data_IF_780294181630
#
_entry.id   IF_780294181630
#
_cell.length_a   1.000
_cell.length_b   1.000
_cell.length_c   1.000
_cell.angle_alpha   90.00
_cell.angle_beta   90.00
_cell.angle_gamma   90.00
#
_symmetry.space_group_name_H-M   'P 1'
#
loop_
_entity.id
_entity.type
_entity.pdbx_description
1 polymer ?
#
# COMPACT_ATOMS: atom_id res chain seq x y z
N UNK A 1 7.06 2.61 -4.11
CA UNK A 1 6.01 1.81 -3.32
C UNK A 1 5.70 0.73 -4.46
N UNK A 2 5.82 -0.27 -4.67
CA UNK A 2 4.90 -1.32 -6.10
C UNK A 2 5.15 -2.84 -5.41
N UNK A 3 4.29 -3.31 -6.03
CA UNK A 3 4.53 -4.52 -6.05
C UNK A 3 5.27 -5.27 -6.98
N UNK A 4 6.19 -6.77 -6.33
CA UNK A 4 6.98 -6.97 -7.26
C UNK A 4 8.33 -7.20 -6.42
N UNK A 5 8.16 -6.65 -5.36
CA UNK A 5 9.85 -6.59 -4.72
C UNK A 5 10.55 -7.90 -4.31
N UNK A 6 9.07 -8.91 -3.73
CA UNK A 6 9.73 -9.75 -3.27
C UNK A 6 10.84 -10.90 -4.32
N UNK A 7 9.71 -10.62 -5.37
CA UNK A 7 10.29 -10.90 -6.58
C UNK A 7 11.14 -11.13 -7.30
N UNK A 8 12.03 -9.68 -6.89
CA UNK A 8 13.03 -9.00 -7.75
C UNK A 8 14.38 -9.11 -6.77
N UNK A 9 14.03 -9.24 -5.06
CA UNK A 9 14.87 -9.62 -3.79
C UNK A 9 15.09 -11.03 -3.94
N UNK A 10 14.15 -12.16 -4.05
CA UNK A 10 14.33 -13.41 -4.37
C UNK A 10 15.21 -14.19 -5.13
N UNK A 11 15.07 -13.44 -6.41
CA UNK A 11 15.79 -13.70 -7.69
C UNK A 11 17.14 -13.98 -7.63
N UNK A 12 18.19 -12.55 -6.28
CA UNK A 12 19.08 -12.71 -5.60
C UNK A 12 19.65 -14.12 -5.12
N UNK A 13 18.82 -14.78 -4.74
CA UNK A 13 18.57 -16.42 -3.57
C UNK A 13 19.02 -17.18 -4.66
N UNK A 14 19.82 -18.24 -4.33
CA UNK A 14 20.01 -20.16 -5.06
C UNK A 14 18.04 -20.09 -4.60
N UNK A 15 17.81 -21.31 -5.43
CA UNK A 15 16.33 -21.96 -5.21
C UNK A 15 16.97 -22.59 -3.95
N UNK A 16 16.06 -22.41 -2.59
CA UNK A 16 15.64 -23.09 -1.39
C UNK A 16 16.65 -22.25 -0.55
N UNK A 17 17.28 -21.10 -0.99
CA UNK A 17 18.20 -20.21 -0.42
C UNK A 17 17.36 -19.05 0.23
N UNK A 18 16.74 -19.00 -0.07
CA UNK A 18 15.59 -17.32 0.27
C UNK A 18 15.17 -17.07 1.80
N UNK A 19 15.55 -16.02 2.05
CA UNK A 19 15.25 -15.47 3.76
C UNK A 19 13.60 -15.60 3.68
N UNK A 20 12.87 -15.57 5.59
CA UNK A 20 12.01 -15.31 5.34
C UNK A 20 11.35 -13.68 5.01
N UNK A 21 10.82 -13.19 4.22
CA UNK A 21 10.22 -12.24 3.95
C UNK A 21 9.00 -11.42 4.62
N UNK A 22 9.32 -10.57 5.06
CA UNK A 22 8.42 -9.67 5.61
C UNK A 22 8.35 -8.05 5.12
N UNK A 23 6.93 -7.77 4.35
CA UNK A 23 6.60 -6.52 4.11
C UNK A 23 6.02 -6.00 4.81
N UNK A 24 6.26 -4.32 5.07
CA UNK A 24 5.91 -3.43 5.77
C UNK A 24 5.31 -2.00 4.87
N UNK A 25 3.98 -2.09 4.88
CA UNK A 25 3.16 -0.96 4.55
C UNK A 25 3.32 0.51 5.09
N UNK A 26 4.04 1.39 5.43
CA UNK A 26 3.93 2.57 5.47
C UNK A 26 3.11 3.64 4.73
N UNK A 27 2.49 4.16 6.12
CA UNK A 27 1.67 5.08 5.12
C UNK A 27 1.89 6.81 5.76
N UNK A 28 3.03 6.54 6.97
CA UNK A 28 3.63 8.23 7.08
C UNK A 28 3.86 8.70 5.74
N UNK A 29 3.60 9.85 6.17
CA UNK A 29 4.50 11.22 4.65
C UNK A 29 5.45 11.41 5.32
N UNK A 30 6.65 11.19 3.92
CA UNK A 30 7.84 11.50 4.36
C UNK A 30 8.93 12.06 3.38
N UNK A 31 9.01 13.61 3.32
CA UNK A 31 9.80 14.04 1.92
C UNK A 31 11.04 14.54 2.40
N UNK A 32 12.14 14.00 1.25
CA UNK A 32 13.48 14.81 1.24
C UNK A 32 13.31 16.30 1.22
N UNK A 33 14.28 16.73 2.17
CA UNK A 33 14.44 18.47 2.07
C UNK A 33 15.92 18.57 1.86
N UNK A 34 17.00 17.74 1.28
CA UNK A 34 18.29 17.89 1.16
C UNK A 34 18.65 16.24 1.72
N UNK A 35 20.51 16.32 1.05
CA UNK A 35 20.90 15.67 1.31
C UNK A 35 21.27 15.17 3.05
N UNK A 36 20.88 13.64 3.22
CA UNK A 36 20.07 13.65 4.85
C UNK A 36 19.26 14.51 5.78
N UNK A 37 18.34 15.06 4.73
CA UNK A 37 17.37 15.72 5.53
C UNK A 37 16.06 15.43 4.58
N UNK A 38 15.26 14.97 5.84
CA UNK A 38 13.76 14.73 5.59
C UNK A 38 12.65 15.88 6.58
N UNK A 39 11.38 15.57 5.99
CA UNK A 39 10.64 16.52 6.80
C UNK A 39 9.29 15.43 7.02
N UNK A 40 9.15 14.73 8.21
CA UNK A 40 8.11 13.64 8.77
C UNK A 40 6.39 15.05 8.19
N UNK A 41 5.90 14.71 7.33
CA UNK A 41 4.93 15.49 6.99
C UNK A 41 3.60 14.90 7.38
N UNK A 42 3.36 13.71 7.59
CA UNK A 42 2.29 13.09 7.98
C UNK A 42 2.50 12.14 8.91
N UNK A 43 1.77 12.08 10.50
CA UNK A 43 1.97 10.81 11.01
C UNK A 43 0.72 9.65 10.59
N UNK A 44 0.93 9.04 10.75
CA UNK A 44 0.01 7.98 10.38
C UNK A 44 0.62 6.42 10.79
N UNK A 45 0.40 5.18 9.95
CA UNK A 45 1.01 3.83 10.92
C UNK A 45 1.63 2.84 9.77
N UNK A 46 1.92 1.84 10.60
CA UNK A 46 3.00 1.11 9.50
C UNK A 46 2.31 -0.31 10.14
N UNK A 47 2.07 -1.15 8.87
CA UNK A 47 1.74 -2.61 9.02
C UNK A 47 2.53 -3.27 8.31
N UNK A 48 2.80 -4.45 9.12
CA UNK A 48 3.85 -4.97 8.94
C UNK A 48 3.49 -6.80 9.21
N UNK A 49 4.16 -8.05 8.26
CA UNK A 49 3.91 -8.98 8.64
C UNK A 49 4.62 -9.98 7.36
N UNK A 50 4.43 -11.40 7.47
CA UNK A 50 4.89 -12.27 6.15
C UNK A 50 4.20 -12.34 5.39
N UNK A 51 4.94 -12.30 4.33
CA UNK A 51 4.24 -12.41 2.90
C UNK A 51 3.62 -13.02 2.53
N UNK A 52 3.83 -14.47 2.76
CA UNK A 52 3.09 -15.61 2.78
C UNK A 52 2.24 -16.28 3.81
N UNK A 53 1.08 -16.65 3.66
CA UNK A 53 0.04 -17.93 4.56
C UNK A 53 0.97 -18.78 5.44
N UNK A 54 1.75 -19.22 4.39
CA UNK A 54 2.97 -20.43 5.07
C UNK A 54 3.85 -20.51 5.53
N UNK A 55 4.16 -18.61 6.10
CA UNK A 55 5.72 -18.48 6.52
C UNK A 55 5.42 -18.41 7.92
N UNK A 56 6.27 -19.43 8.60
CA UNK A 56 6.35 -19.27 9.66
C UNK A 56 7.55 -18.47 10.31
N UNK A 57 7.39 -17.28 11.47
CA UNK A 57 8.35 -16.06 11.82
C UNK A 57 9.67 -17.47 12.51
N UNK A 58 10.42 -17.34 12.07
CA UNK A 58 11.67 -18.01 12.97
C UNK A 58 12.25 -16.71 13.36
N UNK A 59 13.07 -17.52 14.56
CA UNK A 59 12.98 -16.42 15.83
C UNK A 59 14.08 -14.92 15.40
N UNK A 60 15.17 -14.96 14.52
CA UNK A 60 15.03 -13.29 13.67
C UNK A 60 14.08 -12.96 13.07
N UNK A 61 13.31 -13.29 12.25
CA UNK A 61 12.17 -12.45 11.94
C UNK A 61 11.29 -11.89 13.05
N UNK A 62 11.01 -12.99 14.05
CA UNK A 62 10.07 -12.70 14.92
C UNK A 62 10.92 -11.19 16.01
N UNK A 63 12.01 -11.37 16.12
CA UNK A 63 12.40 -10.48 16.76
C UNK A 63 12.78 -8.82 15.98
N UNK A 64 12.91 -8.31 14.54
CA UNK A 64 12.71 -8.16 13.86
C UNK A 64 11.38 -7.45 14.08
N UNK A 65 10.10 -8.00 14.09
CA UNK A 65 9.00 -7.44 13.99
C UNK A 65 8.80 -6.86 15.27
N UNK A 66 9.15 -7.41 16.51
CA UNK A 66 9.05 -6.82 18.05
C UNK A 66 9.82 -6.23 18.07
N UNK A 67 10.81 -5.56 17.71
CA UNK A 67 11.74 -4.26 17.67
C UNK A 67 11.29 -3.30 16.62
N UNK A 68 10.49 -3.56 15.70
CA UNK A 68 9.60 -2.29 14.80
C UNK A 68 8.47 -2.09 15.60
N UNK A 69 7.60 -2.88 15.86
CA UNK A 69 6.38 -2.64 16.86
C UNK A 69 6.77 -2.14 17.95
N UNK A 70 7.86 -1.65 19.32
CA UNK A 70 8.06 -1.38 19.89
C UNK A 70 8.60 0.60 19.99
N UNK A 71 8.58 0.65 18.66
CA UNK A 71 9.10 1.96 18.47
C UNK A 71 7.36 2.60 18.28
N UNK A 72 7.25 3.25 19.26
CA UNK A 72 6.02 4.03 19.43
C UNK A 72 5.70 5.29 18.29
N UNK A 73 6.77 5.61 17.39
CA UNK A 73 6.53 6.83 16.77
C UNK A 73 5.89 6.14 15.06
N UNK A 74 6.40 4.90 14.83
CA UNK A 74 5.86 4.27 13.80
C UNK A 74 4.34 3.74 14.28
N UNK A 75 3.96 4.02 14.89
CA UNK A 75 2.47 3.34 15.43
C UNK A 75 2.05 1.98 14.78
N UNK A 76 2.97 0.77 14.61
CA UNK A 76 2.77 -0.21 14.02
C UNK A 76 2.00 -1.28 14.06
N UNK A 77 1.41 -1.79 13.65
CA UNK A 77 0.60 -2.98 13.84
C UNK A 77 1.48 -4.46 12.98
N UNK A 78 1.40 -6.01 13.74
CA UNK A 78 1.61 -6.77 13.05
C UNK A 78 0.08 -7.46 12.46
N UNK A 79 0.62 -7.32 11.31
CA UNK A 79 -0.96 -8.36 10.27
C UNK A 79 -0.36 -9.42 9.42
N UNK A 80 -1.26 -10.54 9.29
CA UNK A 80 -1.13 -11.82 8.29
C UNK A 80 -1.43 -11.30 6.89
N UNK A 81 -0.38 -12.32 6.50
CA UNK A 81 -0.31 -12.25 5.06
C UNK A 81 -1.64 -11.47 3.92
N UNK A 82 -2.88 -11.91 4.51
CA UNK A 82 -4.05 -11.29 3.55
C UNK A 82 -4.25 -9.97 3.91
N UNK A 83 -4.18 -9.36 4.88
CA UNK A 83 -4.07 -8.70 5.35
C UNK A 83 -3.26 -7.15 4.93
N UNK A 84 -1.90 -7.80 5.00
CA UNK A 84 -0.65 -7.16 4.15
C UNK A 84 -1.38 -7.02 2.27
N UNK A 85 -1.39 -8.56 1.86
CA UNK A 85 -1.87 -7.67 0.54
C UNK A 85 -3.23 -6.81 0.90
N UNK A 86 -4.06 -6.54 1.34
CA UNK A 86 -5.16 -6.18 0.84
C UNK A 86 -4.92 -4.57 1.02
N UNK A 87 -3.94 -4.20 2.30
CA UNK A 87 -3.65 -3.06 2.18
C UNK A 87 -2.62 -2.36 1.43
N UNK A 88 -1.59 -3.34 0.90
CA UNK A 88 -1.19 -3.03 -0.01
C UNK A 88 -1.61 -2.78 -1.76
N UNK A 89 -2.77 -3.24 -1.32
CA UNK A 89 -3.56 -3.20 -2.90
C UNK A 89 -4.64 -1.87 -2.28
N UNK A 90 -5.22 -1.18 -1.81
CA UNK A 90 -5.32 0.12 -1.22
C UNK A 90 -4.50 1.25 -1.12
N UNK A 91 -3.11 0.82 -0.98
CA UNK A 91 -2.16 1.82 -1.19
C UNK A 91 -1.86 1.91 -2.78
N UNK A 92 -1.70 0.82 -3.67
CA UNK A 92 -1.85 0.84 -4.82
C UNK A 92 -2.79 1.83 -6.01
N UNK A 93 -3.86 1.38 -5.42
CA UNK A 93 -5.06 2.47 -5.85
C UNK A 93 -4.53 4.15 -5.53
N UNK A 94 -4.35 4.27 -4.43
CA UNK A 94 -4.03 5.88 -4.11
C UNK A 94 -3.02 6.49 -4.82
N UNK A 95 -1.73 5.16 -4.96
CA UNK A 95 -0.90 5.51 -6.14
C UNK A 95 -1.23 5.83 -7.40
N UNK A 96 -2.03 4.92 -8.29
CA UNK A 96 -2.28 4.40 -9.44
C UNK A 96 -2.92 5.63 -9.39
N UNK A 97 -3.51 6.51 -8.94
CA UNK A 97 -4.54 8.06 -9.14
C UNK A 97 -3.55 8.74 -9.18
N UNK A 98 -3.21 8.91 -7.97
CA UNK A 98 -2.60 10.49 -7.53
C UNK A 98 -1.13 10.53 -8.34
N UNK A 99 -0.38 9.75 -8.27
CA UNK A 99 0.61 9.71 -9.07
C UNK A 99 0.85 10.31 -10.46
N UNK A 100 0.08 9.56 -11.47
CA UNK A 100 -0.10 10.08 -12.93
C UNK A 100 -0.86 11.44 -13.12
N UNK A 101 -2.42 11.69 -12.23
CA UNK A 101 -2.29 12.83 -12.15
C UNK A 101 -1.61 13.93 -11.63
N UNK A 102 -0.60 13.95 -10.78
CA UNK A 102 0.32 14.69 -10.22
C UNK A 102 1.20 15.17 -11.30
N UNK A 103 2.20 14.03 -12.07
CA UNK A 103 3.22 13.64 -13.17
C UNK A 103 2.21 14.60 -14.35
N UNK A 104 1.45 14.35 -14.84
CA UNK A 104 0.58 15.10 -15.96
C UNK A 104 0.53 16.47 -15.93
N UNK A 105 -0.46 16.77 -14.74
CA UNK A 105 -0.98 18.46 -14.34
C UNK A 105 -0.08 19.14 -13.91
N UNK A 106 1.46 18.62 -13.56
CA UNK A 106 2.31 18.80 -12.94
C UNK A 106 1.84 20.11 -11.09
N UNK A 107 1.23 19.53 -10.58
CA UNK A 107 0.12 19.75 -9.29
C UNK A 107 0.51 19.03 -8.67
N UNK A 108 0.55 19.40 -7.19
CA UNK A 108 0.81 19.53 -5.62
C UNK A 108 -0.45 17.75 -5.38
N UNK A 109 -0.38 17.05 -4.65
CA UNK A 109 -1.45 16.22 -4.59
C UNK A 109 -2.59 17.12 -3.77
N UNK A 110 -2.58 17.91 -3.02
CA UNK A 110 -3.91 18.52 -2.69
C UNK A 110 -4.53 19.45 -4.09
N UNK A 111 -4.09 19.62 -5.30
CA UNK A 111 -4.61 19.85 -5.93
C UNK A 111 -5.63 19.01 -6.90
N UNK A 112 -5.20 18.00 -6.85
CA UNK A 112 -6.10 16.53 -7.26
C UNK A 112 -7.65 16.55 -6.97
N UNK A 113 -7.75 17.17 -5.67
CA UNK A 113 -9.10 17.49 -5.04
C UNK A 113 -9.95 18.22 -5.87
N UNK A 114 -9.48 18.84 -7.01
CA UNK A 114 -10.33 20.42 -7.48
C UNK A 114 -11.52 19.19 -8.33
N UNK A 115 -12.95 19.69 -8.30
CA UNK A 115 -13.92 19.60 -8.48
C UNK A 115 -14.33 19.04 -9.92
N UNK A 116 -12.90 19.87 -10.70
CA UNK A 116 -12.43 20.00 -12.32
C UNK A 116 -12.17 18.41 -12.73
N UNK A 117 -11.43 18.08 -11.71
CA UNK A 117 -11.02 16.32 -12.13
C UNK A 117 -11.55 15.36 -11.63
N UNK A 118 -12.90 15.60 -10.69
CA UNK A 118 -13.49 14.26 -10.06
C UNK A 118 -13.98 13.32 -10.79
N UNK A 119 -14.62 13.37 -12.50
CA UNK A 119 -15.29 12.82 -13.43
C UNK A 119 -14.13 11.80 -13.37
N UNK A 120 -12.39 12.31 -14.28
CA UNK A 120 -11.28 11.77 -14.15
C UNK A 120 -10.83 11.16 -13.25
N UNK A 121 -11.25 11.34 -11.81
CA UNK A 121 -10.59 10.56 -10.24
C UNK A 121 -11.49 9.34 -10.72
N UNK A 122 -12.36 9.60 -10.78
CA UNK A 122 -13.65 8.78 -10.18
C UNK A 122 -13.95 7.72 -11.32
N UNK A 123 -13.36 7.51 -12.75
CA UNK A 123 -13.63 6.91 -13.75
C UNK A 123 -11.78 6.08 -13.73
N UNK A 124 -10.60 6.63 -13.28
CA UNK A 124 -9.35 5.90 -12.57
C UNK A 124 -9.67 4.69 -11.51
N UNK A 125 -10.60 5.31 -10.78
CA UNK A 125 -10.86 4.59 -9.16
C UNK A 125 -11.85 3.13 -9.74
N UNK A 126 -12.75 3.45 -10.61
CA UNK A 126 -13.89 2.28 -11.09
C UNK A 126 -12.92 1.33 -11.82
N UNK A 127 -11.64 1.84 -12.69
CA UNK A 127 -10.88 0.93 -13.31
C UNK A 127 -10.17 0.49 -12.58
N UNK A 128 -9.22 1.14 -11.84
CA UNK A 128 -8.64 -0.45 -10.67
C UNK A 128 -9.62 -0.85 -9.59
N UNK A 129 -10.69 -0.45 -9.31
CA UNK A 129 -11.72 -1.47 -8.42
C UNK A 129 -11.69 -2.52 -9.21
N UNK A 130 -11.81 -2.43 -10.87
CA UNK A 130 -12.27 -3.41 -11.38
C UNK A 130 -10.89 -4.31 -11.60
N UNK A 131 -9.89 -3.94 -11.59
CA UNK A 131 -8.67 -4.77 -11.98
C UNK A 131 -8.78 -5.38 -10.74
N UNK A 132 -8.45 -5.12 -9.52
CA UNK A 132 -8.24 -5.49 -8.09
C UNK A 132 -9.51 -6.23 -8.32
N UNK A 133 -10.51 -6.31 -8.11
CA UNK A 133 -11.77 -7.19 -7.99
C UNK A 133 -11.25 -8.30 -9.01
N UNK A 134 -10.94 -8.23 -9.88
CA UNK A 134 -10.40 -9.29 -10.76
C UNK A 134 -9.57 -10.05 -10.31
N UNK A 135 -8.28 -8.99 -10.00
CA UNK A 135 -7.00 -10.23 -9.50
C UNK A 135 -7.39 -10.74 -8.42
N UNK A 136 -8.15 -10.44 -7.26
CA UNK A 136 -8.80 -11.09 -5.91
C UNK A 136 -9.41 -12.47 -6.29
N UNK A 137 -10.30 -12.52 -7.29
CA UNK A 137 -11.12 -13.70 -7.80
C UNK A 137 -10.27 -14.56 -8.60
N UNK A 138 -8.70 -14.14 -9.26
CA UNK A 138 -8.04 -15.39 -9.63
C UNK A 138 -7.26 -15.87 -9.06
N UNK A 139 -6.94 -15.11 -7.57
CA UNK A 139 -6.40 -15.57 -6.45
C UNK A 139 -7.12 -16.94 -5.54
N UNK A 140 -8.55 -16.66 -5.84
CA UNK A 140 -9.80 -17.94 -4.93
C UNK A 140 -10.71 -17.93 -6.49
N UNK A 141 -10.06 -18.77 -7.65
CA UNK A 141 -11.01 -19.46 -8.11
C UNK A 141 -11.82 -20.33 -7.56
N UNK A 142 -11.61 -21.06 -6.40
CA UNK A 142 -13.08 -22.14 -6.18
C UNK A 142 -14.03 -21.32 -5.10
N UNK A 143 -14.06 -19.87 -5.11
CA UNK A 143 -14.58 -19.58 -3.85
C UNK A 143 -14.93 -18.21 -4.48
N UNK A 144 -16.35 -17.46 -4.48
CA UNK A 144 -16.76 -15.94 -4.44
C UNK A 144 -16.19 -15.43 -3.38
N UNK A 145 -15.73 -13.84 -3.90
CA UNK A 145 -15.09 -12.79 -3.25
C UNK A 145 -16.62 -12.73 -2.02
N UNK A 146 -15.88 -12.14 -0.82
CA UNK A 146 -16.66 -12.28 0.25
C UNK A 146 -17.42 -10.35 -0.23
N UNK A 147 -18.29 -10.89 0.36
CA UNK A 147 -19.55 -9.12 0.45
C UNK A 147 -18.60 -8.02 0.90
N UNK A 148 -17.70 -8.19 1.86
CA UNK A 148 -16.71 -7.33 2.54
C UNK A 148 -15.27 -7.25 1.87
N UNK A 149 -15.17 -8.21 1.19
CA UNK A 149 -14.38 -7.54 0.39
C UNK A 149 -14.52 -7.01 -0.98
N UNK A 150 -15.75 -7.17 -1.48
CA UNK A 150 -16.20 -6.58 -2.35
C UNK A 150 -16.05 -4.96 -2.14
N UNK A 151 -16.64 -4.72 -0.61
CA UNK A 151 -17.48 -3.48 -0.28
C UNK A 151 -15.98 -2.97 0.19
N UNK A 152 -14.64 -3.85 0.22
CA UNK A 152 -13.45 -2.80 1.20
C UNK A 152 -12.80 -2.46 -0.40
N UNK A 153 -12.97 -2.87 -1.56
CA UNK A 153 -12.45 -2.58 -2.97
C UNK A 153 -13.63 -1.53 -3.80
N UNK A 154 -14.39 -1.32 -3.40
CA UNK A 154 -15.38 -0.48 -4.13
C UNK A 154 -15.10 0.12 -4.77
N UNK A 155 -15.57 1.13 -5.54
CA UNK A 155 -15.53 2.48 -6.54
C UNK A 155 -15.48 3.29 -5.33
N UNK A 156 -16.71 3.49 -3.97
CA UNK A 156 -16.80 4.43 -3.27
C UNK A 156 -15.82 4.50 -2.20
N UNK A 157 -15.38 3.42 -1.70
CA UNK A 157 -14.40 3.10 -0.68
C UNK A 157 -13.19 3.62 -0.94
N UNK A 158 -12.69 2.94 -2.25
CA UNK A 158 -11.31 3.42 -2.98
C UNK A 158 -11.04 5.09 -3.61
N UNK A 159 -12.52 5.28 -3.53
CA UNK A 159 -12.72 7.30 -3.83
C UNK A 159 -12.35 7.98 -2.42
N UNK A 160 -13.13 7.39 -1.37
CA UNK A 160 -12.54 8.04 0.02
C UNK A 160 -10.94 8.04 0.21
N UNK A 161 -10.70 6.74 0.45
CA UNK A 161 -8.96 6.13 0.11
C UNK A 161 -8.23 7.37 -0.52
N UNK A 162 -8.94 7.32 -1.81
CA UNK A 162 -7.72 8.11 -2.59
C UNK A 162 -7.54 10.23 -2.09
N UNK A 163 -9.09 10.06 -1.66
CA UNK A 163 -9.44 11.81 -1.34
C UNK A 163 -8.81 11.75 -0.30
N UNK A 164 -9.07 11.24 1.10
CA UNK A 164 -8.05 10.78 2.28
C UNK A 164 -6.37 11.38 2.07
N UNK A 165 -5.61 10.04 1.22
CA UNK A 165 -4.27 10.43 0.85
C UNK A 165 -3.96 11.62 0.29
N UNK A 166 -4.94 12.29 -0.54
CA UNK A 166 -4.79 13.67 -1.20
C UNK A 166 -4.47 14.54 -0.26
N UNK A 167 -5.67 14.63 0.72
CA UNK A 167 -5.76 15.77 1.27
C UNK A 167 -4.83 15.78 2.66
N UNK A 168 -4.29 14.58 3.58
CA UNK A 168 -3.65 14.60 4.00
C UNK A 168 -2.08 15.17 3.95
N UNK A 169 -1.84 15.58 2.81
CA UNK A 169 -0.54 16.16 2.96
C UNK A 169 0.79 15.39 2.28
N UNK A 170 0.36 14.28 1.79
CA UNK A 170 1.04 13.63 1.41
C UNK A 170 2.06 14.17 0.49
N UNK A 171 3.31 14.81 0.72
CA UNK A 171 3.76 15.46 -0.16
C UNK A 171 5.01 14.43 -0.89
N UNK A 172 4.87 14.17 -1.93
CA UNK A 172 5.99 13.43 -2.82
C UNK A 172 5.90 14.71 -4.25
N UNK A 173 7.26 15.21 -3.88
CA UNK A 173 7.79 15.81 -5.42
C UNK A 173 9.08 14.83 -5.48
#
# INVERSE_FOLDING_TARGET
NGIGAVEEVSAFFPAGGQPTYLSAIVTHGVFSTGQFSATHAGVADLKIGPVSRTTELNGEARWLVDIILSSAPLAGTEVGADELLHVTLEKLVANAVINPLTAILRTPNGEILNPSLAPLRKAMVEETSAVILSHLRTLHPDSPLSEAMIERFSTARLGTIVERVTGDGGAVY
#
